data_IF_877004443293
#
_entry.id   IF_877004443293
#
_cell.length_a   1.000
_cell.length_b   1.000
_cell.length_c   1.000
_cell.angle_alpha   90.00
_cell.angle_beta   90.00
_cell.angle_gamma   90.00
#
_symmetry.space_group_name_H-M   'P 1'
#
loop_
_entity.id
_entity.type
_entity.pdbx_description
1 polymer ?
#
# COMPACT_ATOMS: atom_id res chain seq x y z
N UNK A 1 28.57 -51.91 -22.92
CA UNK A 1 28.00 -52.10 -21.70
C UNK A 1 26.55 -51.48 -21.43
N UNK A 2 25.67 -52.61 -20.84
CA UNK A 2 24.13 -52.44 -20.72
C UNK A 2 23.98 -51.31 -20.15
N UNK A 3 22.46 -50.79 -20.03
CA UNK A 3 21.52 -50.69 -19.15
C UNK A 3 21.51 -49.69 -17.43
N UNK A 4 20.75 -48.55 -17.78
CA UNK A 4 19.46 -48.81 -16.54
C UNK A 4 19.43 -47.32 -16.85
N UNK A 5 18.20 -46.81 -17.19
CA UNK A 5 16.48 -46.78 -16.52
C UNK A 5 16.41 -46.37 -15.39
N UNK A 6 16.13 -45.24 -15.28
CA UNK A 6 15.97 -44.31 -14.17
C UNK A 6 14.65 -43.47 -13.88
N UNK A 7 13.38 -43.90 -14.09
CA UNK A 7 12.25 -43.39 -14.50
C UNK A 7 11.93 -43.18 -13.07
N UNK A 8 11.84 -41.77 -12.32
CA UNK A 8 10.07 -41.60 -10.99
C UNK A 8 9.99 -40.09 -11.52
N UNK A 9 8.91 -40.79 -12.28
CA UNK A 9 7.25 -40.35 -12.08
C UNK A 9 6.97 -40.27 -10.87
N UNK A 10 6.64 -39.20 -9.84
CA UNK A 10 6.05 -38.70 -8.64
C UNK A 10 4.61 -37.84 -8.86
N UNK A 11 3.63 -38.82 -8.90
CA UNK A 11 2.39 -37.28 -9.12
C UNK A 11 2.35 -36.29 -8.48
N UNK A 12 1.42 -35.18 -8.66
CA UNK A 12 0.53 -34.03 -8.43
C UNK A 12 -0.71 -34.48 -9.31
N UNK A 13 -1.49 -35.37 -8.22
CA UNK A 13 -3.16 -35.70 -8.45
C UNK A 13 -3.62 -34.01 -8.68
N UNK A 14 -4.46 -33.96 -10.12
CA UNK A 14 -5.28 -32.78 -9.98
C UNK A 14 -6.59 -33.16 -9.11
N UNK A 15 -7.27 -32.79 -8.29
CA UNK A 15 -8.46 -32.57 -8.09
C UNK A 15 -9.22 -31.53 -8.33
N UNK A 16 -9.91 -31.63 -9.30
CA UNK A 16 -11.13 -30.65 -10.18
C UNK A 16 -12.35 -31.25 -10.73
N UNK A 17 -13.36 -31.16 -9.50
CA UNK A 17 -14.82 -31.84 -9.86
C UNK A 17 -15.32 -31.48 -10.97
N UNK A 18 -15.66 -32.04 -11.59
CA UNK A 18 -16.63 -31.70 -13.04
C UNK A 18 -18.03 -32.77 -12.02
N UNK A 19 -18.45 -31.53 -11.89
CA UNK A 19 -19.74 -31.42 -11.59
C UNK A 19 -20.82 -30.38 -12.77
N UNK A 20 -20.93 -30.76 -13.62
CA UNK A 20 -21.80 -31.04 -14.54
C UNK A 20 -23.39 -30.66 -13.88
N UNK A 21 -24.03 -29.56 -13.62
CA UNK A 21 -25.36 -29.14 -14.14
C UNK A 21 -25.85 -28.16 -14.92
N UNK A 22 -26.16 -28.94 -15.91
CA UNK A 22 -27.14 -29.40 -16.77
C UNK A 22 -28.68 -28.26 -16.49
N UNK A 23 -29.02 -27.43 -17.81
CA UNK A 23 -30.18 -26.78 -18.00
C UNK A 23 -30.36 -25.27 -17.80
N UNK A 24 -30.70 -24.78 -18.60
CA UNK A 24 -31.30 -23.22 -18.67
C UNK A 24 -32.28 -22.85 -17.63
N UNK A 25 -32.30 -21.75 -16.80
CA UNK A 25 -33.09 -21.11 -15.93
C UNK A 25 -32.79 -19.97 -16.25
N UNK A 26 -33.12 -18.91 -17.17
CA UNK A 26 -33.36 -17.54 -17.27
C UNK A 26 -34.28 -17.07 -16.41
N UNK A 27 -34.31 -16.60 -15.19
CA UNK A 27 -34.51 -16.00 -13.91
C UNK A 27 -33.93 -14.77 -13.40
N UNK A 28 -33.93 -13.34 -14.54
CA UNK A 28 -33.75 -12.21 -14.35
C UNK A 28 -34.19 -11.67 -12.88
N UNK A 29 -33.80 -12.06 -11.73
CA UNK A 29 -34.58 -11.54 -10.60
C UNK A 29 -33.71 -11.41 -8.95
N UNK A 30 -32.48 -11.62 -9.29
CA UNK A 30 -31.31 -11.13 -8.56
C UNK A 30 -30.44 -9.79 -9.14
N UNK A 31 -31.25 -8.93 -8.02
CA UNK A 31 -30.26 -7.60 -7.55
C UNK A 31 -29.18 -7.93 -8.10
N UNK A 32 -28.67 -7.25 -9.49
CA UNK A 32 -27.69 -6.89 -9.48
C UNK A 32 -26.68 -6.35 -8.00
N UNK A 33 -26.10 -7.34 -7.35
CA UNK A 33 -25.00 -6.72 -6.20
C UNK A 33 -24.35 -5.93 -6.96
N UNK A 34 -24.47 -4.62 -6.54
CA UNK A 34 -23.12 -3.66 -6.88
C UNK A 34 -22.38 -4.24 -6.74
N UNK A 35 -21.39 -4.41 -8.22
CA UNK A 35 -19.81 -4.75 -8.04
C UNK A 35 -19.50 -4.26 -7.02
N UNK A 36 -18.73 -5.16 -5.90
CA UNK A 36 -17.51 -4.49 -4.66
C UNK A 36 -17.13 -2.89 -5.56
N UNK A 37 -17.91 -1.94 -4.43
CA UNK A 37 -17.03 -0.44 -5.00
C UNK A 37 -15.18 -1.04 -5.32
N UNK A 38 -14.83 -0.58 -6.23
CA UNK A 38 -13.55 -0.91 -6.93
C UNK A 38 -12.67 -0.01 -5.35
N UNK A 39 -11.32 -1.12 -4.84
CA UNK A 39 -11.03 -0.99 -3.50
C UNK A 39 -10.47 0.85 -3.95
N UNK A 40 -10.86 1.91 -3.00
CA UNK A 40 -10.28 3.27 -3.25
C UNK A 40 -9.09 3.32 -3.21
N UNK A 41 -7.95 3.64 -4.29
CA UNK A 41 -7.18 3.70 -4.05
C UNK A 41 -6.48 4.94 -3.10
N UNK A 42 -5.15 4.66 -3.12
CA UNK A 42 -4.40 5.04 -1.99
C UNK A 42 -3.53 6.24 -2.68
N UNK A 43 -3.04 7.69 -2.16
CA UNK A 43 -2.65 8.63 -2.60
C UNK A 43 -1.23 8.26 -1.33
N UNK A 44 0.10 8.11 -1.96
CA UNK A 44 1.57 8.52 -1.20
C UNK A 44 1.99 9.68 -1.59
N UNK A 45 1.96 10.66 -0.66
CA UNK A 45 2.54 12.32 -0.48
C UNK A 45 3.30 13.00 0.22
N UNK A 46 4.47 12.89 -0.10
CA UNK A 46 5.91 13.56 0.74
C UNK A 46 5.35 15.03 0.63
N UNK A 47 6.20 15.40 2.08
CA UNK A 47 6.24 16.83 2.54
C UNK A 47 7.55 16.98 2.87
N UNK A 48 7.46 18.07 2.36
CA UNK A 48 9.10 18.65 2.99
C UNK A 48 9.79 20.01 2.81
N UNK A 49 10.22 20.00 3.75
CA UNK A 49 10.90 21.55 4.42
C UNK A 49 12.30 22.15 4.23
N UNK A 50 12.74 22.62 3.60
CA UNK A 50 13.96 22.73 3.39
C UNK A 50 14.72 23.31 4.96
N UNK A 51 16.30 23.16 5.39
CA UNK A 51 16.67 23.33 6.44
C UNK A 51 16.82 24.52 6.19
N UNK A 52 16.49 25.22 7.70
CA UNK A 52 16.48 26.78 7.49
C UNK A 52 18.14 27.38 7.85
N UNK A 53 18.33 28.42 6.74
CA UNK A 53 19.76 28.71 6.40
C UNK A 53 19.39 30.12 7.08
N UNK A 54 20.50 31.11 7.76
CA UNK A 54 20.41 32.19 8.59
C UNK A 54 20.44 33.63 7.23
N UNK A 55 19.67 34.04 7.27
CA UNK A 55 19.84 35.07 6.42
C UNK A 55 18.81 34.54 5.10
N UNK A 56 18.00 33.61 5.12
CA UNK A 56 17.68 33.32 3.47
C UNK A 56 15.91 32.89 4.31
N UNK A 57 15.22 33.16 3.31
CA UNK A 57 13.86 33.24 3.43
C UNK A 57 13.04 31.43 3.00
N UNK A 58 12.77 31.37 4.07
CA UNK A 58 12.09 29.96 4.20
C UNK A 58 11.13 30.30 2.88
N UNK A 59 11.32 28.88 2.35
CA UNK A 59 10.44 28.90 1.22
C UNK A 59 8.72 28.46 0.91
N UNK A 60 8.65 27.28 2.48
CA UNK A 60 7.87 27.17 2.71
C UNK A 60 7.73 25.38 2.48
N UNK A 61 6.57 25.00 3.12
CA UNK A 61 6.36 23.40 2.71
C UNK A 61 6.38 22.71 1.30
N UNK A 62 7.28 21.51 0.83
CA UNK A 62 7.10 21.35 -0.68
C UNK A 62 6.20 20.37 -0.74
N UNK A 63 4.99 20.23 -1.19
CA UNK A 63 4.63 18.93 -1.46
C UNK A 63 4.88 18.06 -2.47
N UNK A 64 4.75 16.90 -2.47
CA UNK A 64 4.99 15.84 -4.06
C UNK A 64 3.91 14.94 -3.62
N UNK A 65 3.34 14.73 -4.92
CA UNK A 65 2.74 13.31 -5.34
C UNK A 65 3.71 12.59 -5.75
N UNK A 66 3.79 11.31 -4.51
CA UNK A 66 5.40 10.36 -4.89
C UNK A 66 4.04 9.16 -5.99
N UNK A 67 2.88 9.07 -5.57
CA UNK A 67 2.13 7.65 -6.19
C UNK A 67 0.77 7.71 -5.49
N UNK A 68 0.18 6.79 -6.55
CA UNK A 68 -1.45 6.55 -6.35
C UNK A 68 -1.27 4.79 -6.80
N UNK A 69 -1.80 3.84 -5.87
CA UNK A 69 -1.67 2.83 -5.89
C UNK A 69 -2.94 2.05 -4.98
N UNK A 70 -3.12 0.71 -5.71
CA UNK A 70 -4.35 -0.27 -5.73
C UNK A 70 -4.69 -0.27 -3.74
N UNK A 71 -3.71 -0.55 -3.38
CA UNK A 71 -3.71 -0.69 -1.94
C UNK A 71 -3.11 -0.22 -0.99
N UNK A 72 -3.45 0.23 0.34
CA UNK A 72 -2.97 0.67 1.77
C UNK A 72 -1.45 0.17 2.03
N UNK A 73 -1.18 -1.06 1.64
CA UNK A 73 -0.51 -1.65 1.71
C UNK A 73 0.97 -1.18 1.25
N UNK A 74 0.70 -1.45 0.17
CA UNK A 74 1.44 -0.90 -1.14
C UNK A 74 1.96 0.63 -1.07
N UNK A 75 1.35 1.55 -0.72
CA UNK A 75 1.33 2.85 -0.50
C UNK A 75 2.19 3.29 0.80
N UNK A 76 2.00 2.56 1.79
CA UNK A 76 2.87 2.13 2.89
C UNK A 76 3.84 1.96 3.06
N UNK A 77 4.04 0.60 2.18
CA UNK A 77 5.76 -0.07 1.89
C UNK A 77 6.76 0.70 1.21
N UNK A 78 5.83 1.58 -0.39
CA UNK A 78 7.10 2.36 -0.67
C UNK A 78 6.89 3.81 0.42
N UNK A 79 6.09 4.21 1.25
CA UNK A 79 6.13 5.34 1.68
C UNK A 79 7.65 5.08 3.05
N UNK A 80 7.49 3.79 3.37
CA UNK A 80 8.90 3.37 4.19
C UNK A 80 10.03 3.08 3.91
N UNK A 81 9.90 2.86 2.46
CA UNK A 81 11.36 2.71 1.48
C UNK A 81 11.72 4.02 2.01
N UNK A 82 11.02 5.01 1.10
CA UNK A 82 11.78 6.33 0.94
C UNK A 82 11.67 7.19 2.36
N UNK A 83 11.21 7.05 3.30
CA UNK A 83 11.71 7.43 4.52
C UNK A 83 12.98 6.68 5.27
N UNK A 84 13.14 5.94 5.32
CA UNK A 84 14.01 4.78 5.56
C UNK A 84 15.71 5.48 4.69
N UNK A 85 15.50 5.56 3.43
CA UNK A 85 16.16 6.20 2.59
C UNK A 85 16.82 8.07 2.86
N UNK A 86 15.68 8.65 3.03
CA UNK A 86 16.19 9.75 3.48
C UNK A 86 16.63 10.37 4.88
N UNK A 87 16.25 8.84 6.07
CA UNK A 87 17.13 8.94 7.56
C UNK A 87 18.57 9.02 6.80
N UNK A 88 18.59 7.88 6.17
CA UNK A 88 19.80 7.41 6.01
C UNK A 88 21.00 8.51 5.12
N UNK A 89 20.07 9.79 4.32
CA UNK A 89 21.16 10.55 3.64
C UNK A 89 21.76 11.46 4.75
N UNK A 90 21.47 11.55 5.91
CA UNK A 90 22.13 12.66 6.57
C UNK A 90 21.45 14.19 6.26
N UNK A 91 20.26 14.21 5.57
CA UNK A 91 19.73 15.21 5.19
C UNK A 91 19.23 16.13 6.57
N UNK A 92 19.52 17.58 6.18
CA UNK A 92 18.99 18.10 7.72
C UNK A 92 17.30 18.63 7.00
N UNK A 93 17.05 18.65 6.30
CA UNK A 93 15.69 18.62 5.91
C UNK A 93 14.67 17.74 6.29
N UNK A 94 13.28 18.50 7.14
CA UNK A 94 12.51 17.72 7.70
C UNK A 94 10.94 17.14 6.39
N UNK A 95 11.11 16.27 6.63
CA UNK A 95 10.39 15.49 5.69
C UNK A 95 9.05 14.65 6.77
N UNK A 96 7.90 14.88 6.00
CA UNK A 96 6.94 12.87 6.22
C UNK A 96 6.19 13.02 5.05
N UNK A 97 5.50 11.73 5.54
CA UNK A 97 5.30 10.94 4.28
C UNK A 97 3.67 10.64 4.60
N UNK A 98 2.77 10.61 4.37
CA UNK A 98 1.21 10.54 4.14
C UNK A 98 0.94 9.75 3.07
N UNK A 99 0.09 8.26 3.87
CA UNK A 99 -0.87 7.55 2.60
C UNK A 99 -2.48 7.91 3.49
N UNK A 100 -2.88 8.38 2.30
CA UNK A 100 -4.53 8.14 2.44
C UNK A 100 -5.23 7.93 1.06
N UNK A 101 -6.54 7.52 1.44
CA UNK A 101 -7.33 7.25 0.45
C UNK A 101 -7.71 8.24 -0.60
N UNK A 102 -7.98 7.78 -1.57
CA UNK A 102 -8.05 9.15 -2.67
C UNK A 102 -9.37 10.07 -2.29
N UNK A 103 -9.49 11.23 -2.79
CA UNK A 103 -10.14 12.04 -1.80
C UNK A 103 -10.54 11.93 -0.28
N UNK A 104 -9.81 11.17 0.31
CA UNK A 104 -9.73 11.75 2.18
C UNK A 104 -8.92 12.64 2.45
N UNK A 105 -9.33 13.43 2.94
CA UNK A 105 -8.69 14.74 4.13
C UNK A 105 -8.04 13.94 5.28
N UNK A 106 -8.04 12.77 5.59
CA UNK A 106 -7.51 11.98 6.64
C UNK A 106 -6.36 10.88 5.97
N UNK A 107 -5.10 11.34 6.59
CA UNK A 107 -4.30 10.50 6.81
C UNK A 107 -4.31 9.07 7.29
N UNK A 108 -4.35 8.01 6.72
CA UNK A 108 -4.09 6.37 7.04
C UNK A 108 -3.21 6.09 7.79
N UNK A 109 -1.97 6.68 7.43
CA UNK A 109 -0.65 6.03 8.04
C UNK A 109 0.13 7.40 7.79
N UNK A 110 1.50 7.83 8.70
CA UNK A 110 2.36 8.81 8.80
C UNK A 110 3.92 8.87 9.25
N UNK A 111 4.77 8.61 8.52
CA UNK A 111 6.05 8.62 8.95
C UNK A 111 6.67 10.04 9.18
N UNK A 112 7.75 10.44 9.96
CA UNK A 112 8.20 11.77 9.86
C UNK A 112 9.63 11.23 10.18
N UNK A 113 10.96 12.14 9.29
CA UNK A 113 11.87 11.65 9.23
C UNK A 113 12.50 11.92 10.50
N UNK A 114 12.12 12.70 11.61
CA UNK A 114 12.78 13.43 12.67
C UNK A 114 12.31 12.11 13.75
N UNK A 115 11.47 11.73 13.76
CA UNK A 115 10.73 10.29 14.19
C UNK A 115 11.17 8.99 13.99
N UNK A 116 11.78 7.89 15.05
CA UNK A 116 12.05 6.84 14.26
C UNK A 116 10.88 5.68 14.62
N UNK A 117 9.62 6.35 14.53
CA UNK A 117 8.38 5.62 15.15
C UNK A 117 7.09 6.22 13.69
N UNK A 118 6.46 5.17 13.84
CA UNK A 118 5.01 5.45 12.52
C UNK A 118 4.37 5.64 13.19
N UNK A 119 2.89 6.28 12.32
CA UNK A 119 1.82 6.65 13.05
C UNK A 119 0.92 5.70 12.37
N UNK A 120 -0.20 5.25 12.45
CA UNK A 120 -1.39 4.72 11.94
C UNK A 120 -2.75 4.85 12.35
N UNK A 121 -3.59 5.53 11.72
CA UNK A 121 -5.03 5.75 11.81
C UNK A 121 -5.79 4.69 12.54
N UNK A 122 -6.21 4.55 13.36
CA UNK A 122 -7.42 3.74 14.26
C UNK A 122 -8.61 3.90 13.74
N UNK A 123 -9.57 3.05 12.58
CA UNK A 123 -10.16 3.92 12.20
C UNK A 123 -11.68 3.76 12.93
N UNK A 124 -11.54 2.72 14.45
CA UNK A 124 -12.65 2.57 15.33
C UNK A 124 -12.27 3.84 16.28
N UNK A 125 -11.16 4.40 16.55
CA UNK A 125 -11.21 5.52 17.42
C UNK A 125 -11.20 6.93 16.88
N UNK A 126 -10.84 6.85 15.53
CA UNK A 126 -10.53 7.95 14.86
C UNK A 126 -9.06 8.41 15.44
N UNK A 127 -8.23 7.66 16.00
CA UNK A 127 -6.93 8.54 16.64
C UNK A 127 -5.66 7.77 15.85
N UNK A 128 -4.33 8.55 15.55
CA UNK A 128 -3.51 8.22 15.30
C UNK A 128 -2.72 7.65 16.68
N UNK A 129 -2.36 6.36 15.85
CA UNK A 129 -1.72 4.92 17.13
C UNK A 129 -0.31 4.76 16.16
N UNK A 130 1.16 5.33 17.64
CA UNK A 130 2.00 5.11 17.05
C UNK A 130 2.19 3.64 16.75
N UNK A 131 3.25 3.04 16.07
CA UNK A 131 3.61 1.73 15.69
C UNK A 131 5.47 1.96 15.96
N UNK A 132 6.00 0.66 16.26
CA UNK A 132 7.04 0.48 16.47
C UNK A 132 7.66 -0.43 15.08
#
# INVERSE_FOLDING_TARGET
>A
MASMVGRRESAVTTYTDERKASRGFDMGWFGKDPAPEAPGRFELRAYREPAVEPGVPFPGTQETLVGVYDTEAEAVAVGRELWREFRASGSKDVAWWVVRGEGEDLARWIADSASPRERVLDLRTRTLVEID
#
